data_IF_130031899009
#
_entry.id   IF_130031899009
#
_cell.length_a   1.000
_cell.length_b   1.000
_cell.length_c   1.000
_cell.angle_alpha   90.00
_cell.angle_beta   90.00
_cell.angle_gamma   90.00
#
_symmetry.space_group_name_H-M   'P 1'
#
loop_
_entity.id
_entity.type
_entity.pdbx_description
1 polymer ?
#
# COMPACT_ATOMS: atom_id res chain seq x y z
N UNK A 1 -98.32 -12.32 -30.09
CA UNK A 1 -97.96 -11.43 -29.10
C UNK A 1 -96.85 -11.04 -29.29
N UNK A 2 -96.17 -9.44 -30.43
CA UNK A 2 -94.96 -8.91 -30.50
C UNK A 2 -94.99 -7.68 -29.37
N UNK A 3 -94.24 -7.77 -28.71
CA UNK A 3 -93.97 -6.61 -27.73
C UNK A 3 -93.02 -5.43 -28.34
N UNK A 4 -93.71 -4.59 -28.99
CA UNK A 4 -92.50 -3.33 -29.63
C UNK A 4 -91.72 -2.50 -28.49
N UNK A 5 -90.31 -2.87 -29.14
CA UNK A 5 -89.32 -1.90 -28.29
C UNK A 5 -88.98 -0.61 -28.90
N UNK A 6 -89.52 0.48 -27.96
CA UNK A 6 -89.12 1.90 -28.16
C UNK A 6 -87.84 2.27 -28.44
N UNK A 7 -87.88 3.57 -29.32
CA UNK A 7 -86.43 3.64 -29.68
C UNK A 7 -85.33 4.37 -28.36
N UNK A 8 -84.02 4.40 -28.63
CA UNK A 8 -84.09 5.16 -27.55
C UNK A 8 -83.19 6.75 -28.04
N UNK A 9 -83.33 7.64 -27.07
CA UNK A 9 -83.15 8.96 -27.56
C UNK A 9 -81.84 9.35 -27.86
N UNK A 10 -81.08 10.11 -28.78
CA UNK A 10 -80.20 10.57 -29.04
C UNK A 10 -79.45 11.48 -28.15
N UNK A 11 -78.12 10.54 -27.74
CA UNK A 11 -77.07 11.19 -26.25
C UNK A 11 -76.80 12.76 -26.82
N UNK A 12 -76.75 13.58 -26.88
CA UNK A 12 -76.34 15.08 -26.79
C UNK A 12 -74.58 14.95 -26.68
N UNK A 13 -73.87 14.99 -27.60
CA UNK A 13 -72.58 15.28 -27.23
C UNK A 13 -72.26 16.89 -27.00
N UNK A 14 -71.92 16.97 -25.62
CA UNK A 14 -71.64 18.06 -24.53
C UNK A 14 -70.23 18.49 -25.45
N UNK A 15 -70.06 19.51 -25.99
CA UNK A 15 -68.94 19.95 -26.54
C UNK A 15 -68.07 20.57 -25.88
N UNK A 16 -67.59 19.94 -24.67
CA UNK A 16 -66.64 20.66 -23.56
C UNK A 16 -65.60 21.02 -24.26
N UNK A 17 -65.24 22.46 -24.61
CA UNK A 17 -64.06 22.58 -25.38
C UNK A 17 -62.84 22.71 -24.08
N UNK A 18 -62.41 21.58 -24.19
CA UNK A 18 -61.20 21.31 -23.24
C UNK A 18 -60.27 22.51 -23.45
N UNK A 19 -60.03 23.98 -23.00
CA UNK A 19 -58.78 25.02 -23.56
C UNK A 19 -57.65 24.00 -23.11
N UNK A 20 -56.64 23.44 -23.58
CA UNK A 20 -55.44 23.09 -22.87
C UNK A 20 -54.48 24.59 -23.07
N UNK A 21 -54.46 24.58 -21.65
CA UNK A 21 -53.51 25.73 -21.10
C UNK A 21 -52.25 25.26 -21.86
N UNK A 22 -51.72 25.73 -23.12
CA UNK A 22 -50.62 26.06 -23.60
C UNK A 22 -49.64 26.27 -22.56
N UNK A 23 -49.08 25.03 -21.37
CA UNK A 23 -48.16 26.36 -20.52
C UNK A 23 -46.98 26.38 -21.53
N UNK A 24 -47.03 28.18 -21.80
CA UNK A 24 -45.66 28.59 -22.36
C UNK A 24 -44.33 28.41 -21.66
N UNK A 25 -43.65 27.05 -21.20
CA UNK A 25 -42.58 27.46 -20.57
C UNK A 25 -41.52 28.65 -20.73
N UNK A 26 -41.83 29.61 -20.46
CA UNK A 26 -40.92 31.05 -20.46
C UNK A 26 -39.12 30.14 -20.28
N UNK A 27 -38.78 30.26 -21.78
CA UNK A 27 -37.33 30.06 -21.34
C UNK A 27 -36.34 31.32 -20.66
N UNK A 28 -36.34 31.51 -19.14
CA UNK A 28 -35.87 32.38 -18.56
C UNK A 28 -34.63 31.82 -19.20
N UNK A 29 -33.83 33.34 -19.63
CA UNK A 29 -32.49 33.78 -19.97
C UNK A 29 -31.76 33.66 -19.09
N UNK A 30 -30.81 32.82 -18.76
CA UNK A 30 -29.56 33.08 -17.92
C UNK A 30 -28.80 34.58 -17.91
N UNK A 31 -29.13 34.81 -16.41
CA UNK A 31 -28.69 36.45 -16.59
C UNK A 31 -26.67 35.89 -16.26
N UNK A 32 -26.28 37.31 -16.72
CA UNK A 32 -24.66 37.29 -17.25
C UNK A 32 -24.08 36.96 -15.37
N UNK A 33 -25.08 37.52 -14.37
CA UNK A 33 -24.31 37.49 -13.12
C UNK A 33 -24.57 36.14 -12.64
N UNK A 34 -25.59 35.20 -13.14
CA UNK A 34 -25.77 34.12 -12.86
C UNK A 34 -24.87 33.16 -13.04
N UNK A 35 -24.40 33.41 -14.36
CA UNK A 35 -23.33 32.50 -14.92
C UNK A 35 -21.72 33.02 -14.06
N UNK A 36 -21.53 34.06 -14.07
CA UNK A 36 -20.58 34.52 -13.10
C UNK A 36 -20.74 34.36 -12.23
N UNK A 37 -21.75 33.67 -10.89
CA UNK A 37 -21.51 33.32 -9.94
C UNK A 37 -21.64 31.16 -9.83
N UNK A 38 -21.46 31.21 -11.44
CA UNK A 38 -21.68 29.76 -11.39
C UNK A 38 -20.37 29.91 -12.13
N UNK A 39 -19.77 30.48 -12.44
CA UNK A 39 -18.25 29.80 -12.92
C UNK A 39 -17.11 30.38 -11.58
N UNK A 40 -17.53 31.29 -10.64
CA UNK A 40 -16.70 31.22 -9.56
C UNK A 40 -16.85 30.16 -8.48
N UNK A 41 -17.84 29.96 -8.79
CA UNK A 41 -18.53 28.67 -7.59
C UNK A 41 -17.49 27.09 -8.34
N UNK A 42 -17.61 27.06 -9.45
CA UNK A 42 -17.03 25.95 -10.22
C UNK A 42 -15.59 26.49 -9.41
N UNK A 43 -15.08 27.44 -10.38
CA UNK A 43 -13.26 27.61 -10.35
C UNK A 43 -12.98 27.42 -8.42
N UNK A 44 -13.86 28.46 -7.34
CA UNK A 44 -13.95 27.92 -6.26
C UNK A 44 -13.60 26.47 -5.95
N UNK A 45 -14.74 25.20 -6.26
CA UNK A 45 -14.92 23.66 -6.22
C UNK A 45 -13.50 22.86 -6.90
N UNK A 46 -13.00 23.52 -7.80
CA UNK A 46 -12.05 23.13 -8.61
C UNK A 46 -10.73 23.27 -7.85
N UNK A 47 -10.42 24.63 -7.28
CA UNK A 47 -9.13 24.93 -6.38
C UNK A 47 -9.20 24.05 -4.73
N UNK A 48 -10.16 23.78 -4.65
CA UNK A 48 -10.40 22.98 -3.39
C UNK A 48 -9.98 21.57 -3.18
N UNK A 49 -10.82 20.51 -4.92
CA UNK A 49 -10.08 19.41 -5.29
C UNK A 49 -8.24 19.28 -5.10
N UNK A 50 -7.88 20.38 -6.14
CA UNK A 50 -6.58 20.31 -6.29
C UNK A 50 -5.75 20.24 -5.00
N UNK A 51 -5.83 21.42 -4.42
CA UNK A 51 -5.25 21.48 -3.03
C UNK A 51 -5.78 20.17 -1.98
N UNK A 52 -6.81 19.55 -1.93
CA UNK A 52 -7.04 18.02 -1.42
C UNK A 52 -5.77 16.97 -1.70
N UNK A 53 -6.04 16.95 -2.80
CA UNK A 53 -5.13 15.78 -3.75
C UNK A 53 -3.75 15.25 -3.11
N UNK A 54 -3.03 16.42 -2.99
CA UNK A 54 -1.49 16.50 -2.75
C UNK A 54 -0.93 15.87 -1.05
N UNK A 55 -2.48 16.67 -0.40
CA UNK A 55 -2.37 16.37 1.07
C UNK A 55 -2.47 14.79 1.53
N UNK A 56 -2.92 14.04 0.68
CA UNK A 56 -3.44 12.40 0.86
C UNK A 56 -2.26 11.72 1.25
N UNK A 57 -1.48 12.10 -0.41
CA UNK A 57 -0.63 11.56 -0.59
C UNK A 57 0.70 11.64 0.09
N UNK A 58 1.23 12.79 0.75
CA UNK A 58 2.02 13.19 2.16
C UNK A 58 1.68 12.70 3.15
N UNK A 59 -0.17 12.58 3.78
CA UNK A 59 0.12 11.57 5.18
C UNK A 59 0.01 10.24 4.78
N UNK A 60 -0.04 9.87 3.55
CA UNK A 60 0.57 7.90 3.31
C UNK A 60 1.70 8.10 3.48
N UNK A 61 2.38 8.89 2.62
CA UNK A 61 3.96 8.60 3.17
C UNK A 61 4.35 8.71 4.26
N UNK A 62 4.13 9.85 5.21
CA UNK A 62 4.52 9.75 6.55
C UNK A 62 3.80 9.05 7.30
N UNK A 63 2.53 8.18 7.15
CA UNK A 63 2.21 6.84 8.13
C UNK A 63 3.58 5.48 7.58
N UNK A 64 3.80 5.63 6.02
CA UNK A 64 4.29 4.39 6.17
C UNK A 64 5.92 4.90 6.24
N UNK A 65 6.41 6.01 6.26
CA UNK A 65 7.48 5.81 7.40
C UNK A 65 7.63 5.47 8.55
N UNK A 66 6.65 6.25 9.02
CA UNK A 66 6.03 5.81 11.13
C UNK A 66 6.31 4.74 11.00
N UNK A 67 5.57 3.64 10.57
CA UNK A 67 5.19 1.96 10.06
C UNK A 67 6.24 1.46 10.52
N UNK A 68 7.35 1.72 9.05
CA UNK A 68 9.12 1.36 9.41
C UNK A 68 9.47 1.99 10.73
N UNK A 69 9.68 3.08 10.51
CA UNK A 69 10.08 3.62 12.21
C UNK A 69 9.83 2.66 13.26
N UNK A 70 8.59 2.48 13.22
CA UNK A 70 7.87 1.29 14.62
C UNK A 70 8.43 0.18 14.73
N UNK A 71 8.66 0.23 13.15
CA UNK A 71 8.81 -1.94 13.13
C UNK A 71 10.46 -1.65 13.38
N UNK A 72 11.24 -0.84 13.41
CA UNK A 72 12.54 -0.50 13.61
C UNK A 72 13.05 -0.50 15.59
N UNK A 73 12.08 -0.05 15.82
CA UNK A 73 11.99 0.45 17.43
C UNK A 73 11.71 -0.95 17.84
N UNK A 74 10.92 -2.03 17.26
CA UNK A 74 9.99 -3.07 17.84
C UNK A 74 11.21 -4.07 17.62
N UNK A 75 11.56 -4.34 16.39
CA UNK A 75 13.21 -5.14 16.24
C UNK A 75 14.52 -5.01 17.28
N UNK A 76 14.28 -3.92 16.99
CA UNK A 76 15.67 -3.62 18.22
C UNK A 76 15.49 -3.40 19.69
N UNK A 77 13.78 -3.09 19.98
CA UNK A 77 13.91 -3.36 21.24
C UNK A 77 13.61 -5.58 21.76
N UNK A 78 13.13 -5.97 20.60
CA UNK A 78 12.82 -7.55 21.03
C UNK A 78 14.70 -8.18 20.69
N UNK A 79 15.47 -7.95 19.91
CA UNK A 79 17.09 -8.35 20.13
C UNK A 79 17.33 -8.36 21.43
N UNK A 80 17.60 -6.99 21.86
CA UNK A 80 17.82 -6.79 23.46
C UNK A 80 17.11 -7.62 24.02
N UNK A 81 15.50 -8.19 24.13
CA UNK A 81 14.90 -8.39 25.11
C UNK A 81 15.05 -10.07 25.05
N UNK A 82 15.57 -10.27 23.31
CA UNK A 82 15.54 -12.34 23.63
C UNK A 82 17.41 -12.37 23.57
N UNK A 83 17.88 -11.53 23.42
CA UNK A 83 19.03 -12.14 23.42
C UNK A 83 19.68 -12.22 22.30
N UNK A 84 18.49 -12.63 20.80
CA UNK A 84 18.66 -13.01 19.37
C UNK A 84 18.80 -12.22 18.57
N UNK A 85 19.45 -12.38 17.28
CA UNK A 85 19.30 -11.46 16.25
C UNK A 85 18.23 -11.52 15.43
N UNK A 86 17.89 -9.82 15.55
CA UNK A 86 16.36 -9.93 14.60
C UNK A 86 16.68 -9.29 13.66
N UNK A 87 16.07 -9.38 11.68
CA UNK A 87 16.00 -9.09 11.09
C UNK A 87 14.96 -7.98 10.48
N UNK A 88 14.45 -7.01 10.09
CA UNK A 88 13.64 -6.39 9.40
C UNK A 88 13.59 -6.80 7.89
N UNK A 89 12.58 -7.24 7.44
CA UNK A 89 12.67 -7.58 5.78
C UNK A 89 11.38 -6.49 5.28
N UNK A 90 12.47 -6.30 4.12
CA UNK A 90 11.60 -5.26 3.45
C UNK A 90 11.22 -5.71 1.56
N UNK A 91 10.49 -6.57 1.11
CA UNK A 91 9.57 -6.81 -0.48
C UNK A 91 9.19 -5.70 -0.86
N UNK A 92 10.43 -5.57 -2.24
CA UNK A 92 9.78 -4.50 -3.00
C UNK A 92 8.93 -4.77 -3.92
N UNK A 93 8.87 -6.29 -4.26
CA UNK A 93 7.48 -6.85 -5.09
C UNK A 93 6.31 -6.47 -4.29
N UNK A 94 5.89 -7.21 -3.29
CA UNK A 94 5.03 -6.90 -2.33
C UNK A 94 4.72 -5.63 -1.52
N UNK A 95 5.51 -4.61 -1.60
CA UNK A 95 5.70 -3.88 -1.06
C UNK A 95 5.62 -3.70 0.82
N UNK A 96 5.89 -4.77 1.43
CA UNK A 96 5.57 -5.30 2.53
C UNK A 96 6.77 -5.59 3.48
N UNK A 97 6.54 -5.38 4.47
CA UNK A 97 7.42 -5.41 5.63
C UNK A 97 6.91 -6.33 6.93
N UNK A 98 8.46 -7.11 7.41
CA UNK A 98 7.92 -7.83 8.53
C UNK A 98 9.23 -8.36 9.82
N UNK A 99 9.02 -8.34 10.56
CA UNK A 99 10.30 -8.89 11.33
C UNK A 99 10.76 -10.40 11.19
N UNK A 100 11.78 -11.10 11.53
CA UNK A 100 12.92 -12.54 11.59
C UNK A 100 13.40 -12.50 12.60
N UNK A 101 13.06 -13.57 13.18
CA UNK A 101 14.21 -13.79 14.32
C UNK A 101 15.24 -14.76 14.32
N UNK A 102 16.97 -14.88 14.39
CA UNK A 102 17.30 -15.80 13.77
C UNK A 102 17.22 -17.00 14.96
N UNK A 103 17.57 -18.05 15.05
CA UNK A 103 17.87 -19.31 15.60
C UNK A 103 18.84 -19.43 16.33
N UNK A 104 20.20 -18.92 15.37
CA UNK A 104 21.29 -18.53 16.30
C UNK A 104 22.09 -17.13 15.85
N UNK A 105 23.13 -17.20 16.69
CA UNK A 105 24.15 -15.59 16.62
C UNK A 105 24.66 -15.45 15.04
N UNK A 106 24.32 -14.08 14.45
CA UNK A 106 24.76 -14.33 13.77
C UNK A 106 25.68 -13.32 13.29
N UNK A 107 26.63 -13.15 12.76
CA UNK A 107 27.06 -12.14 12.00
C UNK A 107 27.21 -11.83 10.57
N UNK A 108 26.75 -10.61 10.34
CA UNK A 108 26.65 -10.12 8.88
C UNK A 108 28.08 -9.89 7.82
N UNK A 109 27.99 -10.54 7.24
CA UNK A 109 29.23 -10.71 6.17
C UNK A 109 28.85 -9.18 5.18
N UNK A 110 30.16 -8.60 5.73
CA UNK A 110 29.90 -7.68 4.24
C UNK A 110 30.59 -7.80 3.38
N UNK A 111 29.65 -7.67 2.25
CA UNK A 111 29.60 -7.53 0.45
C UNK A 111 29.39 -9.02 0.15
N UNK A 112 28.17 -9.83 0.53
CA UNK A 112 27.36 -10.47 0.12
C UNK A 112 26.54 -10.44 -0.80
N UNK A 113 27.37 -11.04 -2.02
CA UNK A 113 26.85 -10.91 -4.02
C UNK A 113 25.45 -11.50 -3.47
N UNK A 114 24.56 -11.86 -2.48
CA UNK A 114 23.54 -12.83 -2.79
C UNK A 114 23.12 -11.73 -1.99
N UNK A 115 23.54 -10.91 -1.25
CA UNK A 115 22.78 -9.82 -0.48
C UNK A 115 21.73 -10.23 1.00
N UNK A 116 21.97 -11.38 1.42
CA UNK A 116 21.19 -12.18 2.71
C UNK A 116 21.84 -11.64 4.12
N UNK A 117 23.63 -11.15 3.61
CA UNK A 117 24.03 -10.71 4.83
C UNK A 117 24.63 -12.06 5.78
N UNK A 118 25.09 -13.26 4.73
CA UNK A 118 25.38 -14.25 5.44
C UNK A 118 24.16 -15.16 5.53
N UNK A 119 23.23 -15.13 5.50
CA UNK A 119 21.75 -15.47 6.32
C UNK A 119 21.27 -16.81 5.16
N UNK A 120 20.53 -17.97 5.54
CA UNK A 120 20.06 -19.05 4.59
C UNK A 120 19.04 -18.07 4.09
N UNK A 121 19.40 -18.13 2.50
CA UNK A 121 18.84 -17.79 1.80
C UNK A 121 16.78 -18.20 1.62
N UNK A 122 16.13 -17.02 1.61
CA UNK A 122 14.90 -17.59 1.87
C UNK A 122 13.70 -17.28 0.44
N UNK A 123 14.29 -16.63 -0.55
CA UNK A 123 13.83 -16.76 -1.68
C UNK A 123 14.11 -17.60 -2.90
N UNK A 124 13.80 -17.79 -3.93
CA UNK A 124 14.17 -18.51 -4.98
C UNK A 124 15.67 -18.20 -5.34
N UNK A 125 15.51 -16.71 -5.96
CA UNK A 125 16.60 -15.87 -6.51
C UNK A 125 17.71 -15.73 -5.91
N UNK A 126 17.54 -15.64 -4.46
CA UNK A 126 18.82 -15.78 -3.34
C UNK A 126 19.41 -17.40 -3.16
N UNK A 127 18.51 -18.47 -3.66
CA UNK A 127 19.20 -19.84 -3.50
C UNK A 127 19.97 -19.48 -5.01
N UNK A 128 19.73 -19.58 -6.01
CA UNK A 128 20.37 -19.62 -6.88
C UNK A 128 21.78 -18.36 -6.97
N UNK A 129 21.91 -17.21 -6.36
CA UNK A 129 22.73 -16.29 -6.14
C UNK A 129 23.94 -17.60 -5.10
N UNK A 130 23.60 -17.61 -4.39
CA UNK A 130 24.16 -19.20 -2.92
C UNK A 130 25.09 -19.70 -4.20
N UNK A 131 24.08 -20.45 -4.29
CA UNK A 131 24.76 -21.03 -5.86
C UNK A 131 25.92 -21.30 -6.74
N UNK A 132 25.25 -20.32 -6.81
CA UNK A 132 26.26 -19.49 -8.10
C UNK A 132 27.57 -18.87 -7.61
N UNK A 133 27.77 -18.00 -6.67
CA UNK A 133 28.80 -17.83 -5.34
C UNK A 133 29.64 -19.32 -5.09
N UNK A 134 28.53 -19.89 -4.75
CA UNK A 134 29.54 -21.43 -4.53
C UNK A 134 30.08 -22.02 -5.06
N UNK A 135 29.95 -21.73 -6.78
CA UNK A 135 30.82 -22.49 -7.54
C UNK A 135 32.00 -22.02 -7.49
N UNK A 136 32.13 -20.45 -7.59
CA UNK A 136 33.09 -19.54 -7.59
C UNK A 136 34.04 -19.76 -6.39
N UNK A 137 33.80 -19.95 -4.81
CA UNK A 137 34.52 -19.98 -3.95
C UNK A 137 34.15 -21.68 -3.41
N UNK A 138 35.24 -22.38 -3.74
CA UNK A 138 35.32 -23.65 -2.95
C UNK A 138 36.27 -23.53 -1.98
N UNK A 139 35.38 -23.60 -0.85
CA UNK A 139 36.05 -23.62 0.82
C UNK A 139 35.32 -24.18 1.77
N UNK A 140 35.54 -24.43 3.35
CA UNK A 140 34.13 -24.60 4.07
C UNK A 140 33.58 -23.37 4.20
N UNK A 141 32.10 -23.63 4.30
CA UNK A 141 31.49 -22.18 4.52
C UNK A 141 30.74 -22.95 5.78
N UNK A 142 30.45 -21.04 6.26
CA UNK A 142 30.09 -21.53 7.44
C UNK A 142 28.32 -21.80 7.93
N UNK A 143 27.79 -22.50 8.53
CA UNK A 143 26.71 -22.63 8.98
C UNK A 143 25.94 -21.30 8.68
N UNK A 144 24.45 -21.38 8.19
CA UNK A 144 24.21 -20.23 7.47
C UNK A 144 22.61 -20.01 8.76
N UNK A 145 22.83 -18.76 9.38
CA UNK A 145 21.45 -19.31 9.79
C UNK A 145 20.03 -19.36 9.39
N UNK A 146 19.49 -19.48 10.34
CA UNK A 146 17.78 -19.58 9.67
C UNK A 146 17.26 -18.40 10.47
N UNK A 147 16.15 -17.68 9.78
CA UNK A 147 15.70 -16.66 10.53
C UNK A 147 13.74 -17.16 9.86
N UNK A 148 13.34 -17.00 11.81
CA UNK A 148 11.82 -17.09 11.50
C UNK A 148 11.11 -15.55 11.56
N UNK A 149 9.82 -15.62 10.70
CA UNK A 149 8.73 -14.63 10.79
C UNK A 149 8.31 -14.73 12.21
N UNK A 150 8.43 -13.15 12.61
CA UNK A 150 7.70 -12.78 14.11
C UNK A 150 6.87 -11.91 14.06
N UNK A 151 5.53 -12.06 14.73
CA UNK A 151 4.73 -10.63 14.81
C UNK A 151 5.13 -9.36 15.22
N UNK A 152 5.38 -8.08 14.25
CA UNK A 152 6.06 -6.92 14.34
C UNK A 152 5.79 -6.38 15.53
N UNK A 153 4.01 -6.88 16.12
CA UNK A 153 3.70 -6.41 17.69
C UNK A 153 3.89 -7.14 18.98
N UNK A 154 5.17 -7.98 18.71
CA UNK A 154 5.06 -9.08 19.72
C UNK A 154 4.32 -10.08 20.00
N UNK A 155 3.29 -10.05 19.52
CA UNK A 155 1.96 -10.83 19.80
C UNK A 155 2.29 -12.05 18.75
N UNK A 156 2.93 -13.26 18.81
CA UNK A 156 2.82 -14.22 18.43
C UNK A 156 1.77 -14.56 17.80
N UNK A 157 1.81 -13.91 16.57
CA UNK A 157 0.58 -14.81 15.55
C UNK A 157 0.61 -16.05 15.13
N UNK A 158 -0.18 -17.09 15.80
CA UNK A 158 0.11 -18.68 15.34
C UNK A 158 -0.52 -18.79 13.70
N UNK A 159 -0.68 -17.64 13.12
CA UNK A 159 -1.32 -17.29 11.45
C UNK A 159 -0.27 -17.16 10.15
N UNK A 160 0.42 -18.29 9.64
CA UNK A 160 1.48 -17.48 8.79
C UNK A 160 0.90 -16.40 7.66
N UNK A 161 1.72 -15.53 7.89
CA UNK A 161 1.07 -14.59 6.44
C UNK A 161 0.63 -13.34 7.48
N UNK A 162 0.39 -13.34 8.64
CA UNK A 162 -0.36 -11.89 9.38
C UNK A 162 0.23 -10.96 9.97
N UNK A 163 2.19 -11.52 9.93
CA UNK A 163 3.16 -10.75 10.53
C UNK A 163 3.62 -9.80 9.44
N UNK A 164 3.26 -10.04 8.24
CA UNK A 164 3.23 -8.37 7.14
C UNK A 164 2.59 -8.07 7.02
N UNK A 165 3.00 -6.65 6.92
CA UNK A 165 2.65 -5.19 6.79
C UNK A 165 3.24 -4.54 5.14
N UNK A 166 1.80 -4.34 4.65
CA UNK A 166 1.83 -3.67 3.70
C UNK A 166 1.86 -2.33 4.21
N UNK A 167 2.98 -1.49 2.87
CA UNK A 167 3.13 -0.22 3.20
C UNK A 167 1.25 0.46 2.11
N UNK A 168 1.52 1.61 2.68
CA UNK A 168 0.31 2.35 2.28
C UNK A 168 -0.15 2.42 0.81
N UNK A 169 -1.43 2.68 0.29
CA UNK A 169 -1.66 2.36 -1.14
C UNK A 169 -0.92 3.50 -1.66
N UNK A 170 0.06 2.93 -3.03
CA UNK A 170 0.33 4.33 -4.01
C UNK A 170 2.00 4.63 -3.39
N UNK A 171 2.11 3.85 -1.85
CA UNK A 171 3.70 4.41 -1.53
C UNK A 171 4.39 2.84 -1.58
N UNK A 172 5.48 2.93 -2.59
CA UNK A 172 6.48 2.19 -2.76
C UNK A 172 7.95 1.74 -2.11
N UNK A 173 8.81 0.78 -1.95
CA UNK A 173 10.53 1.42 -1.73
C UNK A 173 11.01 1.83 -2.98
N UNK A 174 11.57 2.40 -2.99
CA UNK A 174 12.65 3.30 -4.46
C UNK A 174 14.02 2.57 -4.24
N UNK A 175 14.40 2.61 -2.87
CA UNK A 175 15.69 2.04 -2.55
C UNK A 175 16.38 1.78 -1.11
N UNK A 176 16.73 0.69 -1.26
CA UNK A 176 17.23 0.49 0.58
C UNK A 176 18.89 0.30 0.01
N UNK A 177 19.33 0.60 0.85
CA UNK A 177 20.89 0.45 1.28
C UNK A 177 21.35 0.48 2.64
N UNK A 178 21.95 -0.57 2.85
CA UNK A 178 22.22 -1.71 4.26
C UNK A 178 23.72 -1.44 3.95
N UNK A 179 24.67 -1.82 5.35
CA UNK A 179 26.22 -1.79 4.96
C UNK A 179 26.47 -2.58 4.50
N UNK A 180 26.35 -4.30 4.62
CA UNK A 180 26.25 -5.25 3.80
C UNK A 180 26.08 -5.52 2.64
N UNK A 181 25.29 -4.34 1.67
CA UNK A 181 24.96 -4.63 0.40
C UNK A 181 26.03 -3.11 0.20
N UNK A 182 26.66 -3.71 -0.98
CA UNK A 182 27.69 -2.98 -2.01
C UNK A 182 27.08 -2.08 -3.00
N UNK A 183 25.91 -2.10 -3.99
CA UNK A 183 24.77 -0.95 -4.12
C UNK A 183 23.61 -1.07 -3.57
N UNK A 184 22.87 0.00 -3.57
CA UNK A 184 21.82 -0.12 -3.14
C UNK A 184 20.83 -0.93 -4.02
N UNK A 185 19.44 -2.17 -2.96
CA UNK A 185 18.79 -2.34 -3.87
C UNK A 185 17.46 -1.87 -4.28
N UNK A 186 16.87 -2.68 -5.60
CA UNK A 186 15.83 -1.49 -5.71
C UNK A 186 15.09 -2.67 -6.10
N UNK A 187 14.95 -3.92 -5.95
CA UNK A 187 14.12 -4.74 -6.28
C UNK A 187 14.37 -5.96 -5.18
N UNK A 188 13.27 -7.44 -5.22
CA UNK A 188 13.90 -8.44 -4.58
C UNK A 188 13.22 -8.07 -3.14
N UNK A 189 14.49 -8.80 -2.00
CA UNK A 189 14.21 -8.37 -0.77
C UNK A 189 15.12 -7.33 -0.13
N UNK A 190 15.11 -6.58 0.74
CA UNK A 190 16.49 -6.09 1.46
C UNK A 190 16.35 -6.43 2.81
N UNK A 191 17.57 -6.69 3.31
CA UNK A 191 17.31 -6.93 5.10
C UNK A 191 18.27 -5.69 5.98
N UNK A 192 18.06 -5.86 6.97
CA UNK A 192 18.29 -4.63 8.04
C UNK A 192 18.75 -5.55 9.68
N UNK A 193 19.44 -5.77 10.01
CA UNK A 193 20.05 -6.48 11.12
C UNK A 193 20.17 -5.65 12.37
N UNK A 194 19.59 -6.37 13.82
CA UNK A 194 19.71 -6.18 14.99
C UNK A 194 20.24 -7.10 15.73
N UNK A 195 21.36 -6.77 16.58
CA UNK A 195 22.25 -7.48 17.56
C UNK A 195 21.44 -7.53 18.73
N UNK A 196 21.60 -8.50 19.55
CA UNK A 196 21.29 -8.34 21.14
C UNK A 196 22.02 -7.45 21.79
N UNK A 197 23.22 -7.20 21.38
CA UNK A 197 24.11 -6.36 22.44
C UNK A 197 23.88 -4.59 21.81
N UNK A 198 22.46 -4.17 21.14
CA UNK A 198 22.15 -3.63 20.94
C UNK A 198 22.63 -2.70 19.79
N UNK A 199 23.53 -3.16 19.21
CA UNK A 199 23.86 -2.48 17.91
C UNK A 199 22.91 -2.87 16.51
N UNK A 200 23.27 -2.20 15.85
CA UNK A 200 22.11 -1.76 14.61
C UNK A 200 22.84 -1.71 13.14
N UNK A 201 22.84 -2.37 12.34
CA UNK A 201 23.34 -2.00 10.49
C UNK A 201 22.40 -0.84 10.59
N UNK A 202 23.91 -0.17 9.71
CA UNK A 202 23.54 1.40 9.09
C UNK A 202 22.95 1.27 7.92
N UNK A 203 21.84 1.84 7.93
CA UNK A 203 20.80 1.46 6.69
C UNK A 203 19.79 2.96 6.05
N UNK A 204 19.94 3.21 4.50
CA UNK A 204 19.11 4.22 4.55
C UNK A 204 18.07 3.97 3.46
N UNK A 205 16.78 4.05 3.87
CA UNK A 205 15.54 3.20 3.23
C UNK A 205 14.68 4.98 2.63
N UNK A 206 14.72 4.68 1.21
CA UNK A 206 14.02 5.24 0.69
C UNK A 206 12.90 5.23 0.11
N UNK A 207 11.69 5.87 0.18
CA UNK A 207 10.15 5.48 -0.25
C UNK A 207 9.77 6.54 -1.71
N UNK A 208 8.81 6.12 -1.81
CA UNK A 208 8.27 6.75 -3.03
C UNK A 208 6.97 6.69 -3.43
N UNK A 209 6.12 7.74 -3.98
CA UNK A 209 4.93 7.71 -4.53
C UNK A 209 5.30 7.02 -5.68
N UNK A 210 4.58 5.85 -5.99
CA UNK A 210 5.05 5.43 -6.98
C UNK A 210 3.45 5.73 -8.16
N UNK A 211 3.64 5.84 -8.86
CA UNK A 211 3.02 5.12 -9.85
C UNK A 211 3.54 3.46 -10.52
#
# INVERSE_FOLDING_TARGET
MVAMRAPWPPRAVDSTCERARARTCARRGMTLVEVLIVLALIALVMSAVIIGSGQLASSRLRHSSTMITGAIRVAYARATATSKTVRLVMDFEENQIWLEEGDQPHLVQSKDVTGTGGAEAATAAEKEAVEESGRIVKGPTAPRTRFKEIDPMGLASSVPGKSKKPLERGIKFRQVQTAHDDEPRKDGRAYLYFWPGGQTERASIQLKMGD
#
